data_IF_474421451984
#
_entry.id   IF_474421451984
#
_cell.length_a   1.000
_cell.length_b   1.000
_cell.length_c   1.000
_cell.angle_alpha   90.00
_cell.angle_beta   90.00
_cell.angle_gamma   90.00
#
_symmetry.space_group_name_H-M   'P 1'
#
loop_
_entity.id
_entity.type
_entity.pdbx_description
1 polymer ?
#
# COMPACT_ATOMS: atom_id res chain seq x y z
N UNK A 1 -8.93 25.44 -100.62
CA UNK A 1 -10.11 24.35 -100.53
C UNK A 1 -9.85 23.45 -99.11
N UNK A 2 -10.78 23.47 -98.80
CA UNK A 2 -11.38 22.73 -97.38
C UNK A 2 -10.80 22.88 -96.19
N UNK A 3 -10.68 23.32 -95.00
CA UNK A 3 -10.46 22.91 -93.51
C UNK A 3 -11.91 21.70 -93.28
N UNK A 4 -11.37 20.70 -92.47
CA UNK A 4 -12.15 21.05 -91.27
C UNK A 4 -11.62 20.80 -90.33
N UNK A 5 -12.10 20.94 -89.04
CA UNK A 5 -13.05 20.99 -87.74
C UNK A 5 -11.87 20.52 -86.79
N UNK A 6 -11.72 21.54 -86.13
CA UNK A 6 -11.39 21.68 -84.22
C UNK A 6 -12.62 20.15 -83.31
N UNK A 7 -11.71 19.52 -83.15
CA UNK A 7 -12.69 18.68 -81.87
C UNK A 7 -12.09 18.84 -80.38
N UNK A 8 -12.98 19.81 -79.71
CA UNK A 8 -12.78 19.67 -78.14
C UNK A 8 -12.36 18.76 -77.52
N UNK A 9 -11.60 18.43 -76.72
CA UNK A 9 -11.50 17.91 -75.15
C UNK A 9 -11.45 18.19 -74.30
N UNK A 10 -12.61 18.12 -73.52
CA UNK A 10 -13.04 18.77 -72.42
C UNK A 10 -11.79 18.32 -71.13
N UNK A 11 -11.06 18.62 -70.50
CA UNK A 11 -10.39 17.98 -69.56
C UNK A 11 -11.17 18.31 -68.09
N UNK A 12 -11.63 16.51 -67.84
CA UNK A 12 -12.24 16.60 -66.39
C UNK A 12 -11.44 17.05 -65.09
N UNK A 13 -11.43 18.31 -64.47
CA UNK A 13 -10.78 18.13 -63.30
C UNK A 13 -11.15 17.05 -61.93
N UNK A 14 -10.49 16.20 -61.69
CA UNK A 14 -10.28 15.53 -60.65
C UNK A 14 -10.51 16.54 -58.98
N UNK A 15 -11.24 16.60 -58.22
CA UNK A 15 -11.66 17.26 -57.07
C UNK A 15 -10.51 16.00 -55.97
N UNK A 16 -9.47 15.99 -55.80
CA UNK A 16 -8.91 15.32 -54.65
C UNK A 16 -9.65 15.41 -53.49
N UNK A 17 -10.25 14.63 -53.08
CA UNK A 17 -11.12 14.79 -51.59
C UNK A 17 -9.61 14.25 -50.64
N UNK A 18 -9.51 15.22 -50.03
CA UNK A 18 -8.31 15.52 -48.92
C UNK A 18 -9.37 14.84 -47.45
N UNK A 19 -9.12 13.41 -47.37
CA UNK A 19 -9.62 12.62 -46.35
C UNK A 19 -9.30 13.58 -45.11
N UNK A 20 -9.89 14.04 -44.37
CA UNK A 20 -10.04 14.71 -42.73
C UNK A 20 -9.30 13.40 -41.40
N UNK A 21 -7.86 13.33 -41.56
CA UNK A 21 -7.92 12.35 -40.28
C UNK A 21 -8.69 12.54 -38.72
N UNK A 22 -8.92 11.67 -38.66
CA UNK A 22 -9.93 11.66 -37.44
C UNK A 22 -8.84 12.41 -35.82
N UNK A 23 -9.27 13.28 -35.81
CA UNK A 23 -8.66 13.91 -33.96
C UNK A 23 -8.37 12.74 -33.05
N UNK A 24 -7.48 12.46 -32.26
CA UNK A 24 -7.36 11.50 -31.57
C UNK A 24 -8.05 11.92 -30.61
N UNK A 25 -9.07 11.03 -30.16
CA UNK A 25 -10.34 10.98 -28.90
C UNK A 25 -9.35 11.23 -27.66
N UNK A 26 -9.56 11.73 -26.55
CA UNK A 26 -9.08 12.44 -25.39
C UNK A 26 -8.82 11.13 -24.46
N UNK A 27 -8.15 9.96 -24.24
CA UNK A 27 -8.20 9.58 -23.55
C UNK A 27 -8.11 9.70 -22.06
N UNK A 28 -9.34 10.02 -21.55
CA UNK A 28 -9.74 10.26 -20.20
C UNK A 28 -9.23 9.31 -19.30
N UNK A 29 -7.72 9.49 -18.38
CA UNK A 29 -7.02 8.63 -17.88
C UNK A 29 -8.54 8.05 -16.97
N UNK A 30 -7.78 6.61 -16.59
CA UNK A 30 -8.57 5.58 -15.96
C UNK A 30 -9.15 5.88 -14.81
N UNK A 31 -10.45 5.98 -14.48
CA UNK A 31 -10.76 5.90 -13.30
C UNK A 31 -9.81 5.29 -12.27
N UNK A 32 -9.47 5.86 -11.32
CA UNK A 32 -8.74 5.46 -9.99
C UNK A 32 -9.26 4.75 -9.25
N UNK A 33 -9.10 3.58 -9.50
CA UNK A 33 -9.70 2.18 -8.89
C UNK A 33 -10.13 2.44 -7.63
N UNK A 34 -11.02 2.40 -7.08
CA UNK A 34 -11.66 2.73 -5.58
C UNK A 34 -10.91 1.88 -4.94
N UNK A 35 -10.70 0.72 -5.49
CA UNK A 35 -10.23 -0.37 -4.60
C UNK A 35 -8.45 -0.81 -4.39
N UNK A 36 -8.11 0.46 -5.15
CA UNK A 36 -6.57 0.10 -5.41
C UNK A 36 -5.78 0.15 -4.00
N UNK A 37 -4.88 -0.82 -3.54
CA UNK A 37 -4.26 -1.25 -2.42
C UNK A 37 -4.28 0.60 -1.72
N UNK A 38 -3.36 1.38 -2.27
CA UNK A 38 -2.92 2.33 -1.42
C UNK A 38 -3.89 3.52 -1.71
N UNK A 39 -4.87 3.30 -2.27
CA UNK A 39 -6.05 4.25 -2.54
C UNK A 39 -5.86 5.33 -1.15
N UNK A 40 -6.63 4.50 -0.28
CA UNK A 40 -6.83 5.30 1.21
C UNK A 40 -5.39 5.94 1.85
N UNK A 41 -3.95 5.69 1.65
CA UNK A 41 -3.13 6.11 2.04
C UNK A 41 -3.06 6.95 1.06
N UNK A 42 -3.29 7.43 -0.45
CA UNK A 42 -3.30 8.50 -0.96
C UNK A 42 -4.30 9.44 -0.55
N UNK A 43 -5.47 9.30 -0.22
CA UNK A 43 -6.41 9.99 0.44
C UNK A 43 -6.13 10.94 1.15
N UNK A 44 -5.46 10.60 2.39
CA UNK A 44 -5.29 10.85 3.53
C UNK A 44 -4.08 11.94 3.47
N UNK A 45 -2.93 12.14 2.20
CA UNK A 45 -1.95 12.73 2.47
C UNK A 45 -1.96 13.84 1.44
N UNK A 46 -1.27 15.35 1.31
CA UNK A 46 -1.00 16.06 0.79
C UNK A 46 1.05 15.92 0.66
N UNK A 47 0.62 15.24 -0.23
CA UNK A 47 2.61 15.14 -0.31
C UNK A 47 3.37 16.04 -0.90
N UNK A 48 3.03 17.01 -1.08
CA UNK A 48 3.96 18.49 -1.02
C UNK A 48 3.64 19.35 0.07
N UNK A 49 3.48 18.49 1.25
CA UNK A 49 3.14 19.32 2.48
C UNK A 49 4.20 18.35 3.63
N UNK A 50 3.87 17.03 3.24
CA UNK A 50 4.45 16.00 4.05
C UNK A 50 5.53 15.28 3.72
N UNK A 51 6.67 14.78 4.06
CA UNK A 51 8.07 14.25 3.45
C UNK A 51 7.83 12.68 3.49
N UNK A 52 6.70 12.22 3.78
CA UNK A 52 6.29 10.66 3.68
C UNK A 52 6.59 10.58 2.20
N UNK A 53 6.56 9.29 1.81
CA UNK A 53 6.86 9.06 -0.10
C UNK A 53 5.26 8.65 -0.45
N UNK A 54 5.28 8.83 -1.49
CA UNK A 54 4.11 8.83 -2.40
C UNK A 54 3.91 7.19 -2.54
N UNK A 55 4.97 6.56 -2.88
CA UNK A 55 5.26 5.35 -3.45
C UNK A 55 3.89 4.69 -4.05
N UNK A 56 4.53 3.58 -5.15
CA UNK A 56 3.41 3.13 -5.67
C UNK A 56 3.36 1.52 -4.94
N UNK A 57 2.64 0.52 -5.54
CA UNK A 57 2.47 -0.97 -5.20
C UNK A 57 3.60 -1.57 -5.64
N UNK A 58 4.27 -2.44 -5.07
CA UNK A 58 5.33 -3.17 -5.44
C UNK A 58 4.83 -4.41 -6.40
N UNK A 59 5.95 -4.43 -7.38
CA UNK A 59 5.50 -5.51 -8.42
C UNK A 59 6.45 -6.84 -8.34
N UNK A 60 7.24 -7.35 -7.42
CA UNK A 60 7.57 -8.34 -6.79
C UNK A 60 6.64 -8.98 -5.27
N UNK A 61 6.79 -10.12 -5.04
CA UNK A 61 6.81 -10.23 -3.87
C UNK A 61 7.92 -10.51 -3.23
N UNK A 62 7.65 -9.67 -1.25
CA UNK A 62 8.28 -9.85 -0.93
C UNK A 62 7.83 -9.98 1.00
N UNK A 63 9.05 -10.21 1.79
CA UNK A 63 8.56 -9.97 2.93
C UNK A 63 9.33 -9.54 4.10
N UNK A 64 9.30 -8.30 3.64
CA UNK A 64 9.90 -7.33 4.70
C UNK A 64 9.05 -6.69 5.70
N UNK A 65 9.57 -6.70 6.68
CA UNK A 65 8.95 -5.82 8.02
C UNK A 65 9.38 -5.00 8.39
N UNK A 66 9.09 -4.00 9.40
CA UNK A 66 9.20 -2.84 9.90
C UNK A 66 8.14 -2.25 11.21
N UNK A 67 8.73 -1.76 11.75
CA UNK A 67 7.94 -1.58 13.08
C UNK A 67 8.18 0.16 13.29
N UNK A 68 7.59 1.13 12.81
CA UNK A 68 8.15 2.26 13.26
C UNK A 68 7.30 3.35 14.78
N UNK A 69 8.60 3.33 15.40
CA UNK A 69 7.67 4.29 16.80
C UNK A 69 7.07 5.58 16.33
N UNK A 70 6.26 6.05 16.35
CA UNK A 70 5.11 7.21 16.03
C UNK A 70 5.26 8.15 17.29
N UNK A 71 5.43 8.96 17.47
CA UNK A 71 4.95 10.19 18.60
C UNK A 71 4.19 11.11 17.68
N UNK A 72 2.61 10.76 17.51
CA UNK A 72 1.82 11.32 16.68
C UNK A 72 0.77 12.15 18.27
N UNK A 73 -0.08 12.39 18.42
CA UNK A 73 -1.55 12.86 19.27
C UNK A 73 -1.15 11.46 20.45
N UNK A 74 -0.83 10.33 20.27
CA UNK A 74 -0.34 9.55 21.19
C UNK A 74 0.82 8.67 21.02
N UNK A 75 1.39 8.49 21.66
CA UNK A 75 2.51 7.04 21.16
C UNK A 75 2.23 5.81 20.99
N UNK A 76 2.40 5.68 19.76
CA UNK A 76 2.23 4.34 19.47
C UNK A 76 3.24 3.51 18.49
N UNK A 77 2.99 2.24 18.56
CA UNK A 77 4.16 1.27 17.45
C UNK A 77 3.35 0.86 16.03
N UNK A 78 3.83 1.28 14.71
CA UNK A 78 3.32 0.68 13.64
C UNK A 78 3.70 -0.18 13.13
N UNK A 79 3.30 -1.71 13.22
CA UNK A 79 3.20 -2.40 12.58
C UNK A 79 3.66 -2.69 11.35
N UNK A 80 4.00 -2.93 10.35
CA UNK A 80 3.89 -3.20 8.77
C UNK A 80 4.60 -4.49 8.16
N UNK A 81 4.19 -5.34 7.42
CA UNK A 81 4.36 -6.43 7.10
C UNK A 81 3.75 -6.56 5.41
N UNK A 82 4.56 -6.76 4.96
CA UNK A 82 4.82 -6.63 2.98
C UNK A 82 4.28 -8.01 3.04
N UNK A 83 3.24 -7.55 2.24
CA UNK A 83 2.32 -8.62 1.59
C UNK A 83 1.13 -7.83 0.28
N UNK A 84 1.67 -8.59 -0.89
CA UNK A 84 0.96 -8.20 -1.94
C UNK A 84 1.27 -6.93 -2.55
N UNK A 85 2.38 -6.53 -2.44
CA UNK A 85 3.36 -5.36 -3.13
C UNK A 85 2.68 -4.23 -2.33
N UNK A 86 2.26 -4.20 -0.96
CA UNK A 86 2.01 -3.31 0.03
C UNK A 86 2.28 -3.37 1.47
N UNK A 87 2.36 -2.89 2.37
CA UNK A 87 2.96 -3.06 3.94
C UNK A 87 1.44 -2.85 4.36
N UNK A 88 1.38 -4.36 5.01
CA UNK A 88 0.17 -4.42 5.55
C UNK A 88 0.15 -3.95 7.07
N UNK A 89 -0.83 -2.82 7.33
CA UNK A 89 -0.26 -1.90 8.75
C UNK A 89 -1.46 -2.13 9.54
N UNK A 90 -0.30 -2.07 10.83
CA UNK A 90 -1.80 -2.39 12.46
C UNK A 90 -1.13 -1.03 13.52
N UNK A 91 -1.25 -0.59 13.84
CA UNK A 91 -1.34 0.28 14.83
C UNK A 91 -1.15 0.01 16.35
N UNK A 92 -0.17 -0.64 16.85
CA UNK A 92 -0.48 -1.06 18.27
C UNK A 92 -0.26 -0.05 19.49
N UNK A 93 -1.18 0.80 20.28
CA UNK A 93 -0.63 1.46 21.04
C UNK A 93 0.13 1.63 22.25
N UNK A 94 0.11 0.09 23.17
CA UNK A 94 0.96 -0.19 23.72
C UNK A 94 2.35 -0.97 23.72
N UNK A 95 2.51 -0.80 22.18
CA UNK A 95 4.23 -1.27 21.24
C UNK A 95 3.36 -3.27 21.43
N UNK A 96 4.33 -4.10 20.53
CA UNK A 96 4.60 -5.41 20.92
C UNK A 96 5.37 -5.77 22.75
N UNK A 97 4.75 -6.57 22.48
CA UNK A 97 5.14 -7.97 24.29
C UNK A 97 5.69 -9.41 24.00
N UNK A 98 6.84 -8.91 24.27
CA UNK A 98 7.60 -10.31 24.51
C UNK A 98 7.11 -11.40 25.29
N UNK A 99 5.92 -11.27 26.34
CA UNK A 99 5.37 -12.26 27.06
C UNK A 99 4.17 -12.14 26.35
N UNK A 100 3.82 -14.17 26.08
CA UNK A 100 3.18 -14.66 25.60
C UNK A 100 1.32 -14.37 26.54
N UNK A 101 2.04 -14.10 27.74
CA UNK A 101 0.42 -13.62 28.14
C UNK A 101 -0.51 -12.22 27.78
N UNK A 102 0.52 -11.55 27.53
CA UNK A 102 -0.05 -10.37 26.82
C UNK A 102 -0.76 -10.13 25.36
N UNK A 103 -1.83 -9.83 25.56
CA UNK A 103 -2.60 -9.68 23.79
C UNK A 103 -2.67 -7.80 23.68
N UNK A 104 -1.81 -7.30 22.99
CA UNK A 104 -1.53 -6.31 22.37
C UNK A 104 -2.82 -5.74 21.76
N UNK A 105 -3.27 -4.52 21.67
CA UNK A 105 -4.36 -4.16 20.78
C UNK A 105 -3.78 -3.67 19.70
N UNK A 106 -3.90 -4.06 18.46
CA UNK A 106 -3.42 -3.52 17.21
C UNK A 106 -4.57 -3.60 16.43
N UNK A 107 -4.56 -1.99 15.79
CA UNK A 107 -5.97 -1.58 15.03
C UNK A 107 -5.19 -1.40 13.80
N UNK A 108 -6.14 -1.92 12.77
CA UNK A 108 -5.46 -1.78 11.47
C UNK A 108 -6.09 -0.82 10.65
N UNK A 109 -4.63 -0.24 10.01
CA UNK A 109 -5.14 1.04 9.15
C UNK A 109 -4.94 0.61 7.89
N UNK A 110 -4.83 1.72 7.09
CA UNK A 110 -4.28 1.58 5.77
C UNK A 110 -3.15 1.05 5.35
N UNK A 111 -3.09 0.69 3.95
CA UNK A 111 -2.04 -0.09 3.91
C UNK A 111 -1.04 0.92 3.37
N UNK A 112 0.51 0.93 3.68
CA UNK A 112 1.33 1.66 3.28
C UNK A 112 2.28 0.95 1.80
N UNK A 113 2.94 2.03 1.01
CA UNK A 113 4.03 1.78 0.28
C UNK A 113 5.49 1.52 0.84
N UNK A 114 5.49 0.25 0.25
CA UNK A 114 7.06 -0.50 0.54
C UNK A 114 7.88 0.55 0.76
N UNK A 115 7.92 1.87 0.04
CA UNK A 115 9.24 3.00 0.22
C UNK A 115 8.76 3.69 1.87
N UNK A 116 7.88 3.30 2.11
CA UNK A 116 7.64 3.81 4.01
C UNK A 116 8.54 3.15 4.77
N UNK A 117 9.23 1.89 4.45
CA UNK A 117 10.10 1.09 5.24
C UNK A 117 11.23 1.96 5.27
N UNK A 118 11.63 2.66 5.19
CA UNK A 118 12.87 3.47 5.12
C UNK A 118 12.35 4.75 5.97
N UNK A 119 11.64 5.65 6.01
CA UNK A 119 10.89 6.81 6.27
C UNK A 119 11.04 6.76 7.89
N UNK A 120 12.35 8.26 8.15
CA UNK A 120 12.16 8.33 9.17
C UNK A 120 12.42 9.87 9.05
N UNK A 121 11.56 10.95 9.68
CA UNK A 121 11.23 12.05 10.00
C UNK A 121 10.11 12.87 10.83
N UNK A 122 10.14 13.77 10.64
CA UNK A 122 8.63 14.55 10.71
C UNK A 122 7.77 14.91 10.09
N UNK A 123 6.54 14.41 10.42
CA UNK A 123 5.01 14.65 9.80
C UNK A 123 4.60 15.81 10.50
N UNK A 124 4.58 17.21 9.42
CA UNK A 124 4.20 18.33 9.98
C UNK A 124 3.02 18.30 11.38
N UNK A 125 2.64 18.95 11.62
CA UNK A 125 1.76 19.08 12.51
C UNK A 125 0.27 19.55 11.97
N UNK A 126 -0.84 19.25 11.71
CA UNK A 126 -2.03 19.27 10.86
C UNK A 126 -2.18 18.47 9.65
N UNK A 127 -0.92 17.47 9.33
CA UNK A 127 -0.98 16.73 8.40
C UNK A 127 -1.73 15.13 9.10
N UNK A 128 -2.18 14.42 8.27
CA UNK A 128 -2.41 13.16 9.13
C UNK A 128 -1.49 12.43 9.29
N UNK A 129 -1.55 11.85 10.75
CA UNK A 129 -0.25 11.26 11.53
C UNK A 129 0.77 12.88 11.75
N UNK A 130 0.06 13.65 12.01
CA UNK A 130 1.10 14.72 12.64
C UNK A 130 2.30 14.25 13.65
N UNK A 131 3.63 13.96 13.46
CA UNK A 131 4.28 14.01 14.53
C UNK A 131 5.55 13.22 14.10
N UNK A 132 6.65 12.83 15.08
CA UNK A 132 8.13 11.96 14.89
C UNK A 132 7.76 10.69 14.62
N UNK A 133 8.79 10.20 13.77
CA UNK A 133 8.38 8.92 13.24
C UNK A 133 9.67 8.34 13.20
N UNK A 134 10.27 7.27 13.94
CA UNK A 134 11.38 6.54 13.64
C UNK A 134 11.13 4.79 13.58
N UNK A 135 12.51 4.23 12.82
CA UNK A 135 12.26 3.04 12.83
C UNK A 135 12.33 2.14 14.06
N UNK A 136 11.88 1.28 14.66
CA UNK A 136 11.93 1.04 15.94
C UNK A 136 12.74 -0.57 16.15
N UNK A 137 12.65 -0.93 14.78
CA UNK A 137 12.66 -2.55 14.57
C UNK A 137 12.60 -2.73 13.18
N UNK A 138 13.38 -3.61 12.85
CA UNK A 138 12.94 -3.76 10.55
C UNK A 138 13.63 -5.09 10.62
N UNK A 139 13.24 -5.97 9.42
CA UNK A 139 13.85 -7.17 9.50
C UNK A 139 13.30 -7.73 8.28
N UNK A 140 12.54 -9.17 8.25
CA UNK A 140 12.11 -9.91 7.59
C UNK A 140 11.32 -10.34 8.36
N UNK A 141 10.07 -11.16 7.44
CA UNK A 141 9.02 -12.29 7.70
C UNK A 141 8.54 -13.33 7.35
N UNK A 142 8.17 -14.14 7.67
CA UNK A 142 7.52 -15.64 7.05
C UNK A 142 6.54 -16.18 7.78
N UNK A 143 5.72 -16.65 6.58
CA UNK A 143 4.20 -17.26 7.72
C UNK A 143 4.57 -18.18 8.52
N UNK A 144 4.07 -18.75 9.50
CA UNK A 144 4.26 -19.78 10.23
C UNK A 144 3.76 -21.19 9.66
N UNK A 145 4.76 -22.21 10.11
CA UNK A 145 5.20 -22.96 9.38
C UNK A 145 3.11 -24.22 9.00
N UNK A 146 2.88 -24.28 7.82
CA UNK A 146 1.72 -24.83 7.58
C UNK A 146 0.58 -23.90 7.57
N UNK A 147 0.89 -22.35 7.78
CA UNK A 147 0.22 -21.43 7.04
C UNK A 147 0.09 -20.54 6.31
N UNK A 148 -1.15 -20.65 5.79
CA UNK A 148 -0.94 -19.41 4.83
C UNK A 148 -1.20 -18.13 4.86
N UNK A 149 -0.40 -17.08 4.22
CA UNK A 149 -0.40 -15.60 5.19
C UNK A 149 -1.95 -14.59 4.40
N UNK A 150 -2.55 -14.79 3.20
CA UNK A 150 -3.58 -14.42 2.70
C UNK A 150 -4.99 -15.01 3.38
N UNK A 151 -4.98 -16.37 3.26
CA UNK A 151 -6.22 -17.83 4.19
C UNK A 151 -5.93 -16.81 5.75
N UNK A 152 -4.67 -16.58 6.47
CA UNK A 152 -4.72 -16.13 7.60
C UNK A 152 -5.05 -14.81 7.64
N UNK A 153 -4.69 -13.82 6.89
CA UNK A 153 -5.45 -12.50 7.10
C UNK A 153 -7.05 -12.51 6.72
N UNK A 154 -7.22 -12.89 5.83
CA UNK A 154 -8.78 -13.74 5.32
C UNK A 154 -9.54 -13.69 6.64
N UNK A 155 -9.21 -14.93 6.87
CA UNK A 155 -10.04 -15.28 8.34
C UNK A 155 -10.05 -14.90 9.74
N UNK A 156 -9.17 -13.86 9.75
CA UNK A 156 -8.78 -13.25 10.95
C UNK A 156 -7.79 -14.03 12.16
N UNK A 157 -6.94 -14.90 11.71
CA UNK A 157 -5.88 -15.62 12.39
C UNK A 157 -5.03 -15.69 11.83
N UNK A 158 -4.39 -14.37 11.71
CA UNK A 158 -2.76 -14.81 11.21
C UNK A 158 -1.39 -15.20 11.90
N UNK A 159 -0.72 -15.77 11.65
CA UNK A 159 0.26 -16.51 12.22
C UNK A 159 1.40 -16.20 11.79
N UNK A 160 2.65 -15.91 11.67
CA UNK A 160 3.35 -15.59 11.18
C UNK A 160 5.19 -15.44 12.16
N UNK A 161 6.41 -15.48 11.43
CA UNK A 161 7.56 -15.64 12.37
C UNK A 161 8.29 -14.67 11.65
N UNK A 162 8.67 -13.67 12.82
CA UNK A 162 9.47 -12.15 12.78
C UNK A 162 10.90 -12.63 12.48
N UNK A 163 11.79 -12.28 11.73
CA UNK A 163 13.26 -12.22 11.96
C UNK A 163 13.77 -10.58 11.98
N UNK A 164 13.97 -9.60 12.87
CA UNK A 164 14.27 -8.50 13.07
C UNK A 164 15.30 -8.58 13.96
N UNK A 165 15.61 -7.18 14.25
CA UNK A 165 17.01 -6.71 15.04
C UNK A 165 16.92 -6.84 16.65
N UNK A 166 15.52 -6.70 16.83
CA UNK A 166 14.62 -6.89 17.85
C UNK A 166 13.87 -7.96 18.81
N UNK A 167 12.85 -7.63 17.56
CA UNK A 167 11.78 -8.89 17.25
C UNK A 167 12.17 -10.34 16.93
N UNK A 168 11.82 -11.32 17.19
CA UNK A 168 12.20 -12.57 16.67
C UNK A 168 11.36 -13.53 17.14
N UNK A 169 10.89 -14.73 16.34
CA UNK A 169 10.05 -16.05 16.56
C UNK A 169 9.00 -15.77 15.96
N UNK A 170 7.61 -16.76 16.50
CA UNK A 170 6.33 -16.58 16.42
C UNK A 170 5.68 -15.41 16.73
N UNK A 171 4.35 -15.01 16.38
CA UNK A 171 3.39 -14.30 16.42
C UNK A 171 2.65 -14.23 15.77
N UNK A 172 1.29 -13.69 16.61
CA UNK A 172 0.17 -13.98 15.53
C UNK A 172 -1.02 -12.49 15.96
N UNK A 173 -1.83 -12.84 14.61
CA UNK A 173 -2.46 -11.52 14.72
C UNK A 173 -4.49 -12.06 14.77
N UNK A 174 -4.96 -11.61 15.78
CA UNK A 174 -6.20 -12.32 15.88
C UNK A 174 -6.86 -11.19 16.16
N UNK A 175 -8.01 -11.29 14.79
CA UNK A 175 -8.79 -10.23 14.64
C UNK A 175 -10.07 -10.40 15.39
N UNK A 176 -10.64 -9.29 16.18
CA UNK A 176 -11.57 -9.56 17.30
C UNK A 176 -13.03 -9.20 16.65
N UNK A 177 -14.30 -9.46 16.79
CA UNK A 177 -15.54 -10.21 16.37
C UNK A 177 -16.39 -9.36 16.21
N UNK A 178 -15.96 -8.09 16.93
CA UNK A 178 -17.14 -6.80 16.82
C UNK A 178 -16.25 -5.39 16.32
N UNK A 179 -15.11 -6.05 15.52
CA UNK A 179 -14.26 -4.86 14.75
C UNK A 179 -15.39 -4.34 13.32
N UNK A 180 -15.17 -2.75 13.40
CA UNK A 180 -15.75 -1.73 12.15
C UNK A 180 -14.91 -2.31 11.16
N UNK A 181 -15.60 -2.33 9.85
CA UNK A 181 -15.36 -2.59 8.46
C UNK A 181 -14.18 -2.24 8.50
N UNK A 182 -13.99 -1.02 8.41
CA UNK A 182 -12.35 0.74 7.98
C UNK A 182 -11.86 -0.09 9.08
N UNK A 183 -12.08 -0.03 10.33
CA UNK A 183 -11.04 -0.34 11.50
C UNK A 183 -11.16 -1.32 12.10
N UNK A 184 -10.76 -2.41 11.46
CA UNK A 184 -10.57 -3.54 12.11
C UNK A 184 -9.75 -3.73 13.29
N UNK A 185 -10.08 -4.30 14.77
CA UNK A 185 -9.43 -4.21 15.82
C UNK A 185 -8.88 -5.74 15.91
N UNK A 186 -7.64 -5.90 16.56
CA UNK A 186 -6.82 -7.07 16.20
C UNK A 186 -6.18 -7.46 17.73
N UNK A 187 -5.28 -8.44 18.15
CA UNK A 187 -5.06 -8.75 19.21
C UNK A 187 -3.24 -9.08 18.80
N UNK A 188 -2.03 -8.38 18.92
CA UNK A 188 -0.72 -8.99 18.59
C UNK A 188 -0.47 -9.86 19.69
N UNK A 189 -0.18 -10.66 19.35
CA UNK A 189 0.39 -12.41 20.90
C UNK A 189 1.80 -12.65 20.30
N UNK A 190 2.44 -12.46 21.00
CA UNK A 190 3.75 -13.56 21.34
C UNK A 190 3.27 -14.83 21.22
N UNK A 191 4.23 -16.14 20.42
CA UNK A 191 3.87 -17.52 20.45
C UNK A 191 4.95 -17.58 21.52
N UNK A 192 4.57 -19.24 22.42
CA UNK A 192 5.28 -19.40 22.82
C UNK A 192 6.80 -20.37 22.61
N UNK A 193 7.68 -19.60 22.40
CA UNK A 193 8.89 -20.24 21.81
C UNK A 193 10.03 -19.21 22.41
N UNK A 194 11.93 -19.76 22.06
CA UNK A 194 12.55 -19.34 22.42
C UNK A 194 13.04 -18.09 22.47
N UNK A 195 12.38 -17.30 21.35
CA UNK A 195 12.20 -15.63 21.60
C UNK A 195 11.21 -15.16 22.76
N UNK A 196 10.47 -16.12 23.46
CA UNK A 196 9.43 -14.96 24.24
C UNK A 196 10.35 -14.86 26.14
N UNK A 197 9.63 -13.87 26.49
CA UNK A 197 10.56 -13.24 28.27
C UNK A 197 8.38 -12.95 28.18
N UNK A 198 8.29 -13.68 29.48
CA UNK A 198 7.27 -14.01 30.35
C UNK A 198 8.33 -11.96 31.25
#
# INVERSE_FOLDING_TARGET
>A
QKAPALSGRAQAATKKVVAKRPSPTPVSPPAADADAPLSRYHAKRDFRRTPEPAGAVGDAPGHAYVIHKHWASHLHYDLRLELGGTMRSWAVPKGPSLDPRDKRLAVQVEDHPIAYNDFEGQIPAGQYGGGRVIIWDRGHWSPAPGHDAQAGLAAGNFKFVLHGEKLQGGWALVRLKDSQPDKANWLLIKEKDAAARP
#
